data_IF_736543046171
#
_entry.id   IF_736543046171
#
_cell.length_a   1.000
_cell.length_b   1.000
_cell.length_c   1.000
_cell.angle_alpha   90.00
_cell.angle_beta   90.00
_cell.angle_gamma   90.00
#
_symmetry.space_group_name_H-M   'P 1'
#
loop_
_entity.id
_entity.type
_entity.pdbx_description
1 polymer ?
#
# COMPACT_ATOMS: atom_id res chain seq x y z
N UNK A 1 -14.18 -9.50 -18.33
CA UNK A 1 -13.09 -9.23 -18.66
C UNK A 1 -12.90 -7.66 -18.49
N UNK A 2 -12.44 -7.04 -16.98
CA UNK A 2 -12.09 -5.57 -17.02
C UNK A 2 -10.79 -5.84 -17.32
N UNK A 3 -9.82 -5.09 -17.96
CA UNK A 3 -8.41 -4.68 -18.38
C UNK A 3 -8.18 -4.72 -16.63
N UNK A 4 -7.13 -5.07 -15.76
CA UNK A 4 -6.41 -4.57 -14.55
C UNK A 4 -5.48 -3.74 -15.68
N UNK A 5 -6.20 -2.33 -15.34
CA UNK A 5 -5.15 -1.35 -16.40
C UNK A 5 -3.96 -1.37 -15.52
N UNK A 6 -2.79 -1.52 -16.03
CA UNK A 6 -1.77 -1.37 -15.97
C UNK A 6 -1.41 0.09 -15.04
N UNK A 7 -1.74 0.56 -13.91
CA UNK A 7 -1.36 1.54 -13.19
C UNK A 7 0.12 2.49 -13.50
N UNK A 8 -0.42 3.42 -14.59
CA UNK A 8 0.58 4.28 -14.89
C UNK A 8 0.58 5.16 -13.80
N UNK A 9 1.70 5.37 -13.05
CA UNK A 9 2.35 5.95 -11.67
C UNK A 9 1.73 7.70 -12.73
N UNK A 10 0.70 8.31 -12.08
CA UNK A 10 0.64 9.97 -12.76
C UNK A 10 1.95 10.63 -11.75
N UNK A 11 2.84 10.70 -12.36
CA UNK A 11 3.95 11.38 -11.56
C UNK A 11 3.41 13.10 -11.87
N UNK A 12 3.10 13.59 -10.25
CA UNK A 12 3.29 15.04 -10.36
C UNK A 12 4.80 15.66 -10.33
N UNK A 13 4.75 15.50 -11.61
CA UNK A 13 5.92 16.32 -12.05
C UNK A 13 6.54 17.83 -11.66
N UNK A 14 8.05 17.53 -10.87
CA UNK A 14 8.44 18.39 -10.19
C UNK A 14 9.13 19.11 -10.66
N UNK A 15 8.62 20.38 -11.93
CA UNK A 15 9.08 21.20 -12.93
C UNK A 15 10.14 21.94 -12.19
N UNK A 16 11.04 21.49 -12.16
CA UNK A 16 12.68 22.93 -11.80
C UNK A 16 12.85 23.46 -12.97
N UNK A 17 12.18 24.42 -12.81
CA UNK A 17 12.65 25.94 -13.73
C UNK A 17 14.16 26.17 -13.89
N UNK A 18 14.73 26.26 -14.67
CA UNK A 18 16.31 26.68 -14.91
C UNK A 18 16.33 28.05 -15.11
N UNK A 19 16.88 28.56 -13.70
CA UNK A 19 16.47 30.20 -13.48
C UNK A 19 18.31 30.46 -13.64
N UNK A 20 18.72 31.00 -15.11
CA UNK A 20 20.51 30.97 -14.98
C UNK A 20 20.40 32.49 -13.57
N UNK A 21 21.24 31.85 -13.36
CA UNK A 21 22.26 32.88 -12.30
C UNK A 21 21.94 32.51 -10.62
N UNK A 22 22.71 31.73 -10.00
CA UNK A 22 23.12 31.53 -8.42
C UNK A 22 21.62 31.68 -7.53
N UNK A 23 20.48 31.25 -8.00
CA UNK A 23 19.02 31.38 -7.18
C UNK A 23 19.31 30.67 -6.48
N UNK A 24 18.89 30.49 -5.38
CA UNK A 24 19.00 28.72 -4.23
C UNK A 24 17.66 27.91 -5.19
N UNK A 25 18.41 27.09 -5.50
CA UNK A 25 17.53 26.04 -6.13
C UNK A 25 16.16 25.57 -5.14
N UNK A 26 15.06 26.07 -5.98
CA UNK A 26 13.47 25.43 -4.60
C UNK A 26 13.55 24.42 -5.18
N UNK A 27 12.65 23.66 -4.06
CA UNK A 27 12.14 22.26 -4.66
C UNK A 27 10.81 22.69 -4.02
N UNK A 28 9.71 21.93 -4.47
CA UNK A 28 8.15 21.60 -3.36
C UNK A 28 8.75 20.35 -2.62
N UNK A 29 8.33 21.03 -1.69
CA UNK A 29 8.07 19.33 -0.63
C UNK A 29 6.82 19.85 -0.27
N UNK A 30 6.14 18.23 0.25
CA UNK A 30 5.23 18.35 1.57
C UNK A 30 5.24 18.17 2.80
N UNK A 31 4.61 18.83 3.04
CA UNK A 31 4.98 19.15 4.80
C UNK A 31 3.20 19.19 5.59
N UNK A 32 3.25 18.28 7.13
CA UNK A 32 2.00 17.99 7.48
C UNK A 32 1.70 16.95 8.33
N UNK A 33 0.61 16.54 8.17
CA UNK A 33 -0.10 14.89 8.95
C UNK A 33 -0.92 14.89 7.96
N UNK A 34 -0.62 13.15 7.69
CA UNK A 34 -2.39 12.18 7.01
C UNK A 34 -2.56 11.90 8.03
N UNK A 35 -3.82 11.56 8.55
CA UNK A 35 -4.44 10.39 8.91
C UNK A 35 -5.03 9.69 8.31
N UNK A 36 -4.81 8.28 8.82
CA UNK A 36 -4.89 7.10 8.07
C UNK A 36 -6.19 6.12 8.92
N UNK A 37 -7.10 5.25 8.08
CA UNK A 37 -7.56 4.33 8.66
C UNK A 37 -7.00 3.25 8.65
N UNK A 38 -7.21 2.12 10.25
CA UNK A 38 -6.75 0.87 10.29
C UNK A 38 -7.05 0.15 8.55
N UNK A 39 -8.17 0.59 7.78
CA UNK A 39 -8.56 -0.33 6.89
C UNK A 39 -8.06 0.51 5.59
N UNK A 40 -6.75 0.84 5.70
CA UNK A 40 -6.44 1.95 4.60
C UNK A 40 -6.73 2.81 3.83
N UNK A 41 -8.01 3.76 4.50
CA UNK A 41 -8.42 4.88 3.95
C UNK A 41 -7.88 6.17 4.40
N UNK A 42 -7.48 6.85 3.76
CA UNK A 42 -7.18 8.43 3.77
C UNK A 42 -8.44 8.98 4.83
N UNK A 43 -8.45 9.00 5.72
CA UNK A 43 -9.66 10.39 6.89
C UNK A 43 -9.58 11.38 6.43
N UNK A 44 -8.59 12.19 6.86
CA UNK A 44 -8.05 13.41 6.85
C UNK A 44 -6.39 13.59 6.26
N UNK A 45 -6.41 14.75 4.97
CA UNK A 45 -5.04 14.68 4.71
C UNK A 45 -5.11 16.84 5.17
N UNK A 46 -4.42 16.82 6.11
CA UNK A 46 -3.91 18.18 6.63
C UNK A 46 -2.61 18.51 6.16
N UNK A 47 -1.96 18.13 4.54
CA UNK A 47 -0.81 18.47 3.88
C UNK A 47 -0.64 19.53 3.33
N UNK A 48 0.20 20.35 3.11
CA UNK A 48 0.44 21.31 2.45
C UNK A 48 1.67 21.32 1.33
N UNK A 49 1.70 22.14 0.29
CA UNK A 49 3.22 21.99 -0.49
C UNK A 49 3.15 23.79 -0.02
N UNK A 50 4.82 23.57 0.12
CA UNK A 50 5.96 24.26 0.09
C UNK A 50 6.93 24.81 -0.63
N UNK A 51 7.28 25.47 -1.14
CA UNK A 51 8.34 25.07 -1.87
C UNK A 51 9.65 26.33 -0.78
N UNK A 52 10.86 25.05 -0.38
CA UNK A 52 11.56 25.42 0.11
C UNK A 52 13.12 25.14 -0.31
N UNK A 53 14.23 25.79 0.16
CA UNK A 53 15.65 25.53 -0.97
C UNK A 53 16.11 24.25 -0.55
N UNK A 54 16.89 23.56 -1.37
CA UNK A 54 17.33 22.25 -1.43
C UNK A 54 18.14 21.99 0.12
N UNK A 55 18.51 22.96 0.59
CA UNK A 55 19.20 22.79 1.97
C UNK A 55 18.43 22.94 2.80
N UNK A 56 17.00 23.10 2.78
CA UNK A 56 15.89 22.84 3.71
C UNK A 56 15.40 21.90 3.87
N UNK A 57 15.35 20.41 2.60
CA UNK A 57 14.01 19.87 2.63
C UNK A 57 13.94 18.67 3.59
N UNK A 58 15.23 18.60 4.15
CA UNK A 58 15.48 17.83 5.33
C UNK A 58 14.65 17.89 6.99
N UNK A 59 14.42 19.19 7.10
CA UNK A 59 13.50 20.13 8.27
C UNK A 59 11.97 19.60 7.67
N UNK A 60 11.38 19.18 6.29
CA UNK A 60 9.96 19.57 6.30
C UNK A 60 9.50 17.85 6.07
N UNK A 61 8.54 17.19 6.48
CA UNK A 61 8.31 15.82 6.20
C UNK A 61 6.83 15.79 6.07
N UNK A 62 6.05 14.61 5.72
CA UNK A 62 4.60 14.08 5.93
C UNK A 62 4.86 13.09 7.02
N UNK A 63 3.89 13.00 8.24
CA UNK A 63 3.82 12.24 8.94
C UNK A 63 2.69 11.47 9.04
N UNK A 64 2.60 10.56 9.58
CA UNK A 64 1.50 9.78 9.46
C UNK A 64 0.73 9.45 10.89
N UNK A 65 -0.66 9.19 10.89
CA UNK A 65 -1.22 9.12 12.28
C UNK A 65 -1.89 8.11 11.59
N UNK A 66 -2.26 6.82 12.62
CA UNK A 66 -3.42 5.58 12.37
C UNK A 66 -4.23 5.72 13.01
N UNK A 67 -5.33 5.82 13.04
CA UNK A 67 -7.03 5.77 13.56
C UNK A 67 -8.03 4.59 13.25
N UNK A 68 -8.81 4.44 13.97
CA UNK A 68 -10.08 4.26 12.95
C UNK A 68 -11.11 5.02 13.26
N UNK A 69 -11.33 4.82 11.63
CA UNK A 69 -12.39 6.28 11.59
C UNK A 69 -14.03 5.80 11.76
N UNK A 70 -15.15 6.68 12.23
CA UNK A 70 -15.80 6.92 12.68
C UNK A 70 -17.07 5.54 12.00
N UNK A 71 -16.73 5.48 10.73
CA UNK A 71 -17.18 4.49 8.99
C UNK A 71 -17.03 2.91 10.41
N UNK A 72 -15.87 2.95 10.60
CA UNK A 72 -15.25 1.08 10.69
C UNK A 72 -15.49 1.19 12.56
N UNK A 73 -14.98 2.45 13.12
CA UNK A 73 -15.70 2.28 14.45
C UNK A 73 -17.01 1.47 14.75
N UNK A 74 -17.78 1.88 13.67
CA UNK A 74 -19.41 1.38 13.63
C UNK A 74 -19.67 -0.03 13.27
N UNK A 75 -18.69 -0.32 12.41
CA UNK A 75 -18.27 -1.90 11.49
C UNK A 75 -18.16 -2.64 12.56
N UNK A 76 -16.93 -2.18 13.35
CA UNK A 76 -16.42 -3.13 14.42
C UNK A 76 -17.71 -3.31 15.82
N UNK A 77 -18.08 -2.32 15.78
CA UNK A 77 -19.39 -2.41 17.44
C UNK A 77 -20.53 -3.62 16.74
N UNK A 78 -20.81 -2.72 15.50
CA UNK A 78 -21.75 -3.68 14.42
C UNK A 78 -21.35 -5.63 15.02
N UNK A 79 -20.26 -5.98 14.62
CA UNK A 79 -19.63 -7.10 14.39
C UNK A 79 -19.11 -7.93 15.36
N UNK A 80 -18.86 -7.10 16.80
CA UNK A 80 -18.78 -7.40 18.14
C UNK A 80 -20.55 -7.88 18.44
N UNK A 81 -21.13 -6.72 18.61
CA UNK A 81 -22.64 -7.49 18.78
C UNK A 81 -23.09 -8.73 17.78
N UNK A 82 -22.89 -8.98 17.09
CA UNK A 82 -23.45 -9.82 15.89
C UNK A 82 -22.39 -11.26 16.28
N UNK A 83 -21.27 -10.93 16.74
CA UNK A 83 -20.82 -12.12 17.41
C UNK A 83 -20.95 -12.51 18.56
N UNK A 84 -21.80 -11.85 19.22
CA UNK A 84 -22.02 -11.83 20.53
C UNK A 84 -23.31 -12.54 20.58
N UNK A 85 -24.30 -12.12 19.80
CA UNK A 85 -25.32 -12.51 19.16
C UNK A 85 -24.94 -14.18 19.06
N UNK A 86 -24.49 -14.69 18.32
CA UNK A 86 -24.40 -15.67 17.99
C UNK A 86 -23.87 -16.59 18.88
N UNK A 87 -23.04 -16.52 20.13
CA UNK A 87 -22.63 -16.94 21.06
C UNK A 87 -23.95 -17.25 22.15
N UNK A 88 -24.85 -16.26 21.71
CA UNK A 88 -25.80 -16.33 22.84
C UNK A 88 -26.60 -17.34 22.15
N UNK A 89 -26.81 -17.58 20.84
CA UNK A 89 -27.69 -18.21 20.02
C UNK A 89 -28.78 -17.47 19.73
N UNK A 90 -28.51 -16.06 19.73
CA UNK A 90 -29.41 -15.65 19.02
C UNK A 90 -29.45 -14.59 17.64
N UNK A 91 -29.99 -15.62 16.78
CA UNK A 91 -29.82 -15.73 15.31
C UNK A 91 -30.21 -14.80 15.03
N UNK A 92 -31.81 -13.83 15.23
CA UNK A 92 -32.23 -12.83 14.21
C UNK A 92 -31.40 -11.78 14.76
N UNK A 93 -30.76 -11.53 15.86
CA UNK A 93 -29.84 -10.67 16.55
C UNK A 93 -28.43 -10.14 15.35
N UNK A 94 -28.22 -11.60 15.53
CA UNK A 94 -26.99 -11.79 14.81
C UNK A 94 -27.32 -11.30 13.42
N UNK A 95 -28.34 -12.01 12.57
CA UNK A 95 -28.41 -11.38 10.98
C UNK A 95 -28.96 -10.10 10.87
N UNK A 96 -29.75 -9.60 11.72
CA UNK A 96 -29.65 -7.91 11.44
C UNK A 96 -28.80 -7.05 11.70
N UNK A 97 -27.53 -7.63 12.62
CA UNK A 97 -26.47 -6.58 12.50
C UNK A 97 -25.43 -7.53 11.87
N UNK A 98 -25.38 -8.54 11.20
CA UNK A 98 -24.53 -8.88 10.07
C UNK A 98 -25.61 -8.33 8.66
N UNK A 99 -26.27 -7.91 8.23
CA UNK A 99 -26.58 -7.47 7.43
C UNK A 99 -26.67 -5.75 7.53
N UNK A 100 -26.53 -5.11 8.05
CA UNK A 100 -26.10 -3.83 8.42
C UNK A 100 -24.92 -3.34 8.07
N UNK A 101 -23.78 -4.87 8.47
CA UNK A 101 -22.41 -4.41 8.26
C UNK A 101 -22.54 -5.47 6.44
N UNK A 102 -23.12 -5.87 6.10
CA UNK A 102 -22.77 -6.24 4.68
C UNK A 102 -23.57 -5.11 3.46
N UNK A 103 -24.69 -4.20 4.05
CA UNK A 103 -25.18 -3.44 3.60
C UNK A 103 -24.20 -1.88 3.37
N UNK A 104 -23.80 -1.73 4.55
CA UNK A 104 -22.50 -0.90 4.50
C UNK A 104 -21.12 -1.32 3.51
N UNK A 105 -20.42 -2.25 3.84
CA UNK A 105 -19.41 -3.18 3.32
C UNK A 105 -19.48 -4.56 3.15
N UNK A 106 -19.87 -5.00 2.23
CA UNK A 106 -19.97 -6.44 1.83
C UNK A 106 -18.94 -7.37 2.26
N UNK A 107 -17.88 -6.86 1.94
CA UNK A 107 -16.38 -7.18 2.34
C UNK A 107 -15.30 -6.84 3.86
N UNK A 108 -16.44 -6.82 4.76
CA UNK A 108 -15.80 -6.25 5.95
C UNK A 108 -15.37 -7.79 6.69
N UNK A 109 -14.31 -8.06 7.26
CA UNK A 109 -13.37 -9.13 8.00
C UNK A 109 -13.21 -9.63 6.76
N UNK A 110 -13.29 -9.75 5.69
CA UNK A 110 -12.82 -10.38 4.44
C UNK A 110 -13.96 -11.42 3.76
N UNK A 111 -14.81 -10.85 3.84
CA UNK A 111 -16.15 -11.67 3.85
C UNK A 111 -16.78 -12.36 4.84
N UNK A 112 -16.57 -12.66 5.55
CA UNK A 112 -16.84 -13.47 6.67
C UNK A 112 -18.39 -12.66 7.43
N UNK A 113 -18.82 -11.36 7.41
CA UNK A 113 -20.32 -10.70 7.42
C UNK A 113 -21.00 -11.76 6.32
N UNK A 114 -20.35 -11.53 5.31
CA UNK A 114 -21.60 -12.05 3.87
C UNK A 114 -21.74 -13.87 4.71
N UNK A 115 -20.89 -14.33 4.82
CA UNK A 115 -20.94 -15.89 5.35
C UNK A 115 -21.86 -16.34 5.73
N UNK A 116 -21.38 -15.27 6.99
CA UNK A 116 -22.75 -15.64 8.36
C UNK A 116 -24.06 -15.47 8.45
N UNK A 117 -24.13 -14.30 7.56
CA UNK A 117 -25.30 -14.20 6.83
C UNK A 117 -25.94 -14.94 5.78
N UNK A 118 -25.01 -15.40 4.70
CA UNK A 118 -26.01 -16.29 3.92
C UNK A 118 -26.03 -17.52 4.35
N UNK A 119 -25.35 -18.58 5.70
CA UNK A 119 -25.60 -19.65 6.41
C UNK A 119 -26.72 -19.34 7.41
N UNK A 120 -27.25 -18.33 8.34
CA UNK A 120 -28.08 -17.65 8.65
C UNK A 120 -29.57 -17.80 8.10
N UNK A 121 -29.18 -17.14 6.87
CA UNK A 121 -30.85 -17.20 5.47
C UNK A 121 -30.69 -18.32 5.22
N UNK A 122 -29.65 -19.52 5.18
CA UNK A 122 -29.68 -21.00 4.91
C UNK A 122 -30.43 -21.56 5.95
N UNK A 123 -30.84 -21.36 7.10
CA UNK A 123 -31.46 -22.02 8.00
C UNK A 123 -30.15 -22.76 9.23
N UNK A 124 -28.97 -22.04 8.84
CA UNK A 124 -28.06 -22.35 10.11
C UNK A 124 -27.38 -21.63 10.97
N UNK A 125 -26.39 -22.03 12.18
CA UNK A 125 -26.23 -21.09 13.51
C UNK A 125 -24.80 -21.03 13.16
N UNK A 126 -23.92 -20.26 12.71
CA UNK A 126 -22.68 -20.03 12.42
C UNK A 126 -22.27 -19.69 13.78
N UNK A 127 -20.80 -20.52 14.08
CA UNK A 127 -20.18 -20.18 15.29
C UNK A 127 -19.76 -18.76 14.86
N UNK A 128 -19.34 -18.52 16.91
CA UNK A 128 -18.80 -17.39 16.99
C UNK A 128 -17.34 -17.40 16.89
N UNK A 129 -16.25 -16.53 16.21
CA UNK A 129 -14.98 -16.52 16.05
C UNK A 129 -14.13 -16.93 15.36
N UNK A 130 -14.88 -18.15 14.50
CA UNK A 130 -14.34 -18.62 13.24
C UNK A 130 -13.89 -20.09 13.52
N UNK A 131 -14.13 -20.49 11.89
CA UNK A 131 -13.46 -21.89 11.96
C UNK A 131 -14.26 -23.08 12.11
N UNK A 132 -14.35 -24.25 11.56
CA UNK A 132 -14.38 -24.73 10.05
C UNK A 132 -14.76 -25.98 9.46
N UNK A 133 -14.94 -25.91 8.33
CA UNK A 133 -15.21 -27.72 7.55
C UNK A 133 -15.00 -26.76 6.07
N UNK A 134 -14.48 -28.05 5.48
CA UNK A 134 -14.29 -27.67 3.84
C UNK A 134 -15.11 -28.05 2.86
N UNK A 135 -15.79 -26.70 2.46
CA UNK A 135 -16.29 -26.32 0.91
C UNK A 135 -15.81 -26.15 0.03
N UNK A 136 -15.92 -27.23 -0.78
CA UNK A 136 -15.13 -26.09 -1.91
C UNK A 136 -15.62 -25.40 -2.82
N UNK A 137 -14.96 -24.62 -2.71
CA UNK A 137 -14.64 -22.82 -3.28
C UNK A 137 -14.02 -22.51 -4.26
N UNK A 138 -14.67 -23.31 -5.84
CA UNK A 138 -14.22 -22.39 -6.87
C UNK A 138 -15.03 -21.28 -7.28
N UNK A 139 -14.48 -19.96 -7.00
CA UNK A 139 -15.03 -18.69 -7.20
C UNK A 139 -14.01 -17.54 -7.24
N UNK A 140 -13.05 -17.31 -7.93
CA UNK A 140 -11.48 -16.27 -7.65
C UNK A 140 -12.63 -14.83 -7.24
N UNK A 141 -12.46 -14.88 -6.35
CA UNK A 141 -12.32 -12.96 -5.99
C UNK A 141 -11.32 -12.04 -6.33
N UNK A 142 -11.44 -11.19 -6.90
CA UNK A 142 -10.16 -10.21 -7.42
C UNK A 142 -9.53 -9.15 -6.11
N UNK A 143 -10.05 -9.76 -5.47
CA UNK A 143 -9.36 -8.95 -3.78
C UNK A 143 -9.34 -9.54 -2.77
N UNK A 144 -8.36 -8.69 -2.35
CA UNK A 144 -7.43 -9.34 -1.41
C UNK A 144 -8.78 -10.27 -0.20
N UNK A 145 -8.54 -11.39 0.30
CA UNK A 145 -9.50 -12.02 1.31
C UNK A 145 -8.32 -12.10 2.72
N UNK A 146 -7.71 -11.07 3.27
CA UNK A 146 -7.30 -11.63 4.54
C UNK A 146 -7.47 -9.91 5.72
N UNK A 147 -6.82 -10.05 6.92
CA UNK A 147 -6.51 -8.38 7.21
C UNK A 147 -6.23 -7.47 6.20
N UNK A 148 -6.05 -6.74 6.49
CA UNK A 148 -5.15 -5.75 5.54
C UNK A 148 -3.72 -5.88 6.40
N UNK A 149 -2.89 -6.50 5.87
CA UNK A 149 -1.48 -6.31 6.35
C UNK A 149 -1.30 -4.43 6.67
N UNK A 150 -0.38 -4.90 7.74
CA UNK A 150 0.26 -3.52 8.14
C UNK A 150 1.47 -3.11 6.83
N UNK A 151 0.54 -2.15 5.56
CA UNK A 151 1.51 -1.88 4.10
C UNK A 151 2.23 -0.84 5.08
N UNK A 152 2.11 -0.32 5.92
CA UNK A 152 3.24 0.90 6.26
C UNK A 152 4.22 0.69 7.01
N UNK A 153 4.59 -0.73 7.13
CA UNK A 153 6.14 -0.87 7.41
C UNK A 153 6.91 -0.84 6.44
N UNK A 154 6.85 -0.92 5.11
CA UNK A 154 7.00 -0.88 3.98
C UNK A 154 7.57 0.77 3.27
N UNK A 155 6.36 1.55 3.99
CA UNK A 155 6.48 3.08 3.47
C UNK A 155 6.66 3.83 4.93
N UNK A 156 7.89 3.74 5.22
CA UNK A 156 7.83 4.35 6.67
C UNK A 156 8.17 6.13 6.63
N UNK A 157 7.37 6.54 7.90
CA UNK A 157 8.01 8.30 7.85
C UNK A 157 9.00 8.57 8.13
N UNK A 158 10.11 7.76 7.89
CA UNK A 158 11.51 8.09 8.45
C UNK A 158 12.56 7.19 7.52
N UNK A 159 13.32 7.42 6.71
CA UNK A 159 14.19 6.56 5.77
C UNK A 159 15.29 7.12 5.44
N UNK A 160 16.30 6.65 5.88
CA UNK A 160 17.59 7.38 5.95
C UNK A 160 18.09 7.98 4.67
N UNK A 161 18.71 9.03 4.44
CA UNK A 161 18.80 9.36 3.15
C UNK A 161 17.56 10.22 2.70
N UNK A 162 16.63 10.15 2.98
CA UNK A 162 15.40 10.40 2.23
C UNK A 162 14.57 11.50 3.21
N UNK A 163 13.32 12.37 2.50
CA UNK A 163 12.32 13.20 2.85
C UNK A 163 11.11 12.34 2.47
N UNK A 164 10.24 11.58 3.12
CA UNK A 164 9.12 11.37 3.45
C UNK A 164 7.75 12.13 3.22
N UNK A 165 7.30 12.00 2.41
CA UNK A 165 6.21 13.17 1.43
C UNK A 165 4.67 12.60 2.04
N UNK A 166 3.57 13.10 1.09
CA UNK A 166 2.56 12.64 0.77
C UNK A 166 2.14 11.29 1.04
N UNK A 167 1.07 9.95 1.54
CA UNK A 167 0.99 8.97 1.06
C UNK A 167 -0.62 8.75 0.48
N UNK A 168 -0.63 7.88 -0.77
CA UNK A 168 -1.82 7.67 -0.95
C UNK A 168 -1.91 6.22 -0.57
N UNK A 169 -3.52 5.88 0.44
CA UNK A 169 -3.88 4.64 0.01
C UNK A 169 -5.22 4.65 0.11
N UNK A 170 -5.09 3.25 -0.54
CA UNK A 170 -6.49 2.31 -0.55
C UNK A 170 -6.13 1.07 -0.07
N UNK A 171 -7.70 0.45 0.02
CA UNK A 171 -7.69 -0.56 0.76
C UNK A 171 -6.56 -1.73 0.76
N UNK A 172 -6.19 -1.89 -0.51
CA UNK A 172 -4.71 -3.08 -1.29
C UNK A 172 -3.45 -2.22 -1.66
N UNK A 173 -3.50 -1.24 -1.27
CA UNK A 173 -2.48 -0.60 -1.64
C UNK A 173 -1.78 0.71 -1.04
N UNK A 174 -0.90 0.71 -1.27
CA UNK A 174 -0.07 2.13 0.12
C UNK A 174 1.29 2.71 -0.80
N UNK A 175 1.07 3.79 -1.48
CA UNK A 175 2.03 4.51 -2.09
C UNK A 175 2.57 5.89 -1.30
N UNK A 176 4.42 5.94 -1.06
CA UNK A 176 4.60 7.44 -1.14
C UNK A 176 6.05 7.41 -1.51
N UNK A 177 5.58 8.75 -1.90
CA UNK A 177 6.93 9.52 -2.51
C UNK A 177 7.82 10.32 -0.91
N UNK A 178 9.41 9.85 -1.84
CA UNK A 178 10.11 10.22 -1.11
C UNK A 178 11.19 11.13 -1.94
N UNK A 179 11.51 12.19 -1.23
CA UNK A 179 12.99 13.10 -1.94
C UNK A 179 13.84 12.59 -1.34
N UNK A 180 15.10 12.08 -2.41
CA UNK A 180 16.80 12.04 -1.83
C UNK A 180 17.27 13.46 -1.42
N UNK A 181 17.86 12.69 -0.33
CA UNK A 181 18.34 14.24 0.08
C UNK A 181 20.03 14.64 -0.36
N UNK A 182 20.45 13.77 -0.85
CA UNK A 182 21.54 13.36 -1.93
C UNK A 182 21.72 12.20 -3.18
N UNK A 183 23.08 12.50 -3.89
CA UNK A 183 23.02 11.50 -4.71
C UNK A 183 22.52 11.61 -6.07
N UNK A 184 21.87 10.48 -6.94
CA UNK A 184 21.86 10.79 -8.57
C UNK A 184 20.94 10.49 -8.67
N UNK A 185 19.79 10.46 -7.39
CA UNK A 185 18.15 10.34 -7.65
C UNK A 185 17.69 12.10 -7.29
N UNK A 186 16.36 12.21 -7.92
CA UNK A 186 15.55 13.33 -7.76
C UNK A 186 14.31 12.92 -6.92
N UNK A 187 13.46 11.54 -7.39
CA UNK A 187 12.41 11.05 -6.42
C UNK A 187 12.87 9.84 -6.69
N UNK A 188 12.18 8.59 -5.67
CA UNK A 188 11.98 7.75 -5.09
C UNK A 188 10.66 7.91 -4.60
N UNK A 189 9.67 6.63 -5.48
CA UNK A 189 8.20 5.91 -4.71
C UNK A 189 8.81 4.85 -4.46
N UNK A 190 7.85 4.50 -3.20
CA UNK A 190 7.35 3.26 -2.95
C UNK A 190 6.38 2.66 -3.14
N UNK A 191 5.83 1.65 -3.34
CA UNK A 191 4.46 1.53 -4.03
C UNK A 191 4.11 0.35 -3.04
N UNK A 192 3.19 -0.67 -2.36
CA UNK A 192 3.10 -2.11 -1.74
C UNK A 192 1.86 -2.19 -1.90
N UNK A 193 1.37 -3.89 -2.73
CA UNK A 193 0.09 -3.78 -3.04
C UNK A 193 0.23 -5.42 -2.95
N UNK A 194 -1.14 -5.30 -1.83
CA UNK A 194 -1.86 -6.79 -1.30
C UNK A 194 -1.91 -7.34 -2.96
N UNK A 195 -2.00 -8.40 -2.83
CA UNK A 195 -2.35 -9.15 -3.80
C UNK A 195 -3.39 -10.39 -2.92
N UNK A 196 -4.43 -10.92 -3.95
CA UNK A 196 -5.08 -12.24 -3.55
C UNK A 196 -4.19 -13.15 -2.66
N UNK A 197 -3.49 -13.67 -3.47
CA UNK A 197 -2.52 -14.34 -2.92
C UNK A 197 -0.99 -14.17 -3.36
N UNK A 198 0.02 -15.04 -2.50
CA UNK A 198 1.03 -15.33 -2.84
C UNK A 198 1.45 -15.85 -4.42
N UNK A 199 0.35 -16.36 -5.43
CA UNK A 199 1.33 -16.77 -6.78
C UNK A 199 0.68 -15.21 -7.19
N UNK A 200 -0.24 -14.53 -7.02
CA UNK A 200 -0.49 -13.25 -7.61
C UNK A 200 0.62 -12.08 -7.61
N UNK A 201 1.07 -12.36 -6.60
CA UNK A 201 1.96 -11.46 -6.11
C UNK A 201 3.63 -11.96 -7.11
N UNK A 202 3.71 -12.90 -7.06
CA UNK A 202 4.48 -13.88 -8.07
C UNK A 202 4.11 -13.47 -9.88
N UNK A 203 3.19 -13.41 -10.22
CA UNK A 203 2.52 -13.05 -11.49
C UNK A 203 2.86 -11.19 -11.62
N UNK A 204 2.88 -10.59 -10.51
CA UNK A 204 3.08 -9.28 -10.60
C UNK A 204 4.64 -8.94 -10.99
N UNK A 205 5.55 -9.43 -9.85
CA UNK A 205 6.99 -9.59 -10.11
C UNK A 205 7.51 -9.92 -11.65
N UNK A 206 6.46 -10.74 -12.49
CA UNK A 206 6.61 -11.44 -13.85
C UNK A 206 6.35 -10.20 -14.58
N UNK A 207 5.02 -9.44 -15.10
CA UNK A 207 4.52 -8.10 -15.01
C UNK A 207 5.84 -7.00 -15.39
N UNK A 208 6.15 -7.07 -13.88
CA UNK A 208 7.33 -5.96 -13.58
C UNK A 208 8.41 -6.05 -14.42
N UNK A 209 9.03 -7.26 -14.60
CA UNK A 209 9.92 -7.76 -15.85
C UNK A 209 9.62 -7.21 -17.30
N UNK A 210 8.26 -7.37 -17.44
CA UNK A 210 7.79 -6.19 -18.79
C UNK A 210 7.84 -4.86 -18.83
N UNK A 211 8.17 -4.44 -17.30
CA UNK A 211 7.37 -3.15 -17.64
C UNK A 211 9.01 -1.95 -17.41
N UNK A 212 10.02 -3.14 -16.91
CA UNK A 212 11.48 -2.96 -16.84
C UNK A 212 12.58 -3.77 -16.77
N UNK A 213 12.54 -3.77 -18.26
CA UNK A 213 13.44 -4.69 -19.38
C UNK A 213 14.89 -5.00 -19.20
N UNK A 214 14.96 -3.40 -19.49
CA UNK A 214 16.57 -2.99 -19.39
C UNK A 214 17.53 -3.58 -18.06
N UNK A 215 18.83 -3.60 -18.55
CA UNK A 215 19.83 -3.68 -17.29
C UNK A 215 19.01 -4.94 -16.27
N UNK A 216 18.37 -6.04 -16.56
CA UNK A 216 17.81 -6.25 -15.67
C UNK A 216 18.59 -7.43 -15.10
N UNK A 217 18.47 -7.52 -13.84
CA UNK A 217 19.16 -8.56 -12.59
C UNK A 217 18.22 -8.94 -11.62
N UNK A 218 18.63 -10.34 -10.81
CA UNK A 218 17.99 -11.19 -10.09
C UNK A 218 18.80 -10.19 -8.75
N UNK A 219 17.85 -10.20 -7.60
CA UNK A 219 18.53 -9.31 -6.36
C UNK A 219 17.92 -10.20 -5.23
N UNK A 220 18.47 -10.31 -4.19
CA UNK A 220 17.96 -10.51 -3.08
C UNK A 220 17.89 -9.28 -1.69
N UNK A 221 16.84 -9.06 -1.31
CA UNK A 221 16.38 -8.11 -0.48
C UNK A 221 16.07 -8.31 0.92
N UNK A 222 16.35 -8.37 1.83
CA UNK A 222 15.99 -8.66 3.34
C UNK A 222 15.64 -10.77 3.24
N UNK A 223 16.41 -11.29 2.37
CA UNK A 223 16.15 -13.35 2.34
C UNK A 223 15.22 -13.38 1.51
N UNK A 224 14.56 -11.86 0.86
CA UNK A 224 13.49 -12.31 -0.40
C UNK A 224 13.63 -12.25 -1.70
N UNK A 225 13.53 -12.96 -2.68
CA UNK A 225 14.38 -13.38 -4.32
C UNK A 225 13.36 -11.94 -4.72
N UNK A 226 14.16 -11.07 -5.44
CA UNK A 226 13.67 -9.56 -6.24
C UNK A 226 13.77 -9.54 -7.37
N UNK A 227 13.34 -8.26 -8.13
CA UNK A 227 13.88 -8.30 -9.43
C UNK A 227 14.53 -6.63 -9.38
N UNK A 228 15.51 -6.19 -10.04
CA UNK A 228 15.75 -4.99 -10.78
C UNK A 228 15.60 -4.88 -12.27
N UNK A 229 15.39 -3.89 -12.69
CA UNK A 229 15.26 -3.05 -13.95
C UNK A 229 15.51 -2.01 -14.28
N UNK A 230 15.41 -1.46 -15.47
CA UNK A 230 15.50 0.19 -15.70
C UNK A 230 14.29 0.69 -16.76
N UNK A 231 13.63 1.38 -17.17
CA UNK A 231 12.96 1.83 -18.40
C UNK A 231 12.90 3.38 -18.21
N UNK A 232 13.17 3.91 -19.45
CA UNK A 232 13.52 5.04 -20.01
C UNK A 232 14.63 5.85 -18.32
N UNK A 233 14.16 7.39 -18.05
CA UNK A 233 15.10 7.78 -16.95
C UNK A 233 14.72 6.80 -15.72
N UNK A 234 13.95 5.76 -15.20
CA UNK A 234 14.04 4.91 -14.27
C UNK A 234 14.62 3.84 -14.05
N UNK A 235 14.73 3.39 -12.47
CA UNK A 235 15.35 1.91 -11.99
C UNK A 235 14.55 2.18 -11.38
N UNK A 236 14.37 0.55 -11.04
CA UNK A 236 13.28 -0.22 -10.30
C UNK A 236 13.59 -0.94 -9.37
N UNK A 237 12.89 -1.52 -8.61
CA UNK A 237 13.39 -2.94 -7.59
C UNK A 237 12.02 -3.54 -6.93
N UNK A 238 11.41 -4.83 -7.69
CA UNK A 238 10.69 -5.31 -6.60
C UNK A 238 10.81 -6.52 -5.88
N UNK A 239 9.91 -7.08 -5.05
CA UNK A 239 10.31 -8.42 -4.32
C UNK A 239 8.69 -8.89 -3.93
N UNK A 240 8.57 -9.91 -3.58
CA UNK A 240 7.25 -10.36 -3.01
C UNK A 240 7.49 -10.81 -1.41
N UNK A 241 6.78 -10.79 -0.39
CA UNK A 241 6.52 -11.04 0.81
C UNK A 241 4.99 -11.54 0.94
N UNK A 242 5.11 -12.62 0.87
CA UNK A 242 3.72 -13.36 1.60
C UNK A 242 3.02 -13.08 -0.63
N UNK A 243 1.63 -12.63 -0.07
CA UNK A 243 1.24 -11.78 -0.69
C UNK A 243 1.50 -10.48 -1.33
N UNK A 244 1.96 -9.91 -1.21
CA UNK A 244 2.72 -8.58 -0.98
C UNK A 244 3.85 -8.42 -2.19
N UNK A 245 3.29 -7.77 -3.35
CA UNK A 245 4.25 -7.34 -4.00
C UNK A 245 4.71 -5.55 -3.74
N UNK A 246 6.24 -5.50 -3.52
CA UNK A 246 6.89 -4.21 -2.76
C UNK A 246 7.52 -4.03 -4.49
N UNK A 247 6.85 -2.90 -4.65
CA UNK A 247 7.93 -1.82 -6.12
C UNK A 247 8.76 -0.61 -5.01
N UNK A 248 9.80 -0.54 -5.32
CA UNK A 248 10.50 0.56 -5.08
C UNK A 248 10.84 1.70 -6.50
N UNK A 249 10.69 2.71 -6.44
CA UNK A 249 11.33 2.93 -8.38
C UNK A 249 11.84 4.73 -7.88
N UNK A 250 12.90 4.85 -8.35
CA UNK A 250 13.37 6.03 -8.52
C UNK A 250 14.05 6.67 -10.11
N UNK A 251 13.45 7.50 -10.00
CA UNK A 251 14.35 8.68 -10.56
C UNK A 251 15.69 9.33 -10.79
N UNK A 252 16.33 9.12 -12.33
CA UNK A 252 17.75 9.56 -12.16
C UNK A 252 17.52 11.16 -12.62
N UNK A 253 18.63 11.66 -11.74
CA UNK A 253 18.79 13.40 -11.80
C UNK A 253 20.00 13.49 -12.81
N UNK A 254 21.06 12.84 -12.50
CA UNK A 254 22.07 12.48 -13.19
C UNK A 254 22.76 11.14 -13.32
N UNK A 255 23.63 10.59 -14.35
CA UNK A 255 24.40 9.08 -14.46
C UNK A 255 22.86 8.21 -15.71
N UNK A 256 23.30 6.93 -15.25
CA UNK A 256 22.30 5.89 -15.77
C UNK A 256 21.57 5.22 -14.49
N UNK A 257 19.88 5.12 -15.02
CA UNK A 257 19.35 4.56 -13.91
C UNK A 257 19.71 3.17 -13.29
N UNK A 258 20.63 2.68 -14.09
CA UNK A 258 21.48 1.31 -13.63
C UNK A 258 22.37 1.38 -12.21
N UNK A 259 22.88 2.06 -12.32
CA UNK A 259 23.51 2.96 -11.13
C UNK A 259 22.83 3.10 -10.24
N UNK A 260 21.69 3.38 -9.87
CA UNK A 260 20.87 3.47 -9.18
C UNK A 260 20.56 1.82 -7.89
N UNK A 261 20.93 1.36 -8.67
CA UNK A 261 20.55 -0.17 -8.23
C UNK A 261 20.57 -0.67 -7.02
N UNK A 262 22.29 -0.15 -6.38
CA UNK A 262 23.03 -0.18 -4.67
C UNK A 262 21.84 0.85 -3.78
N UNK A 263 21.51 1.45 -4.36
CA UNK A 263 20.72 2.62 -3.64
C UNK A 263 18.93 2.01 -3.94
N UNK A 264 18.52 1.41 -3.96
CA UNK A 264 17.09 0.69 -4.44
C UNK A 264 17.32 -0.51 -3.47
N UNK A 265 18.38 -1.26 -3.64
CA UNK A 265 18.78 -2.85 -2.67
C UNK A 265 18.92 -1.92 -1.38
N UNK A 266 19.98 -1.32 -1.02
CA UNK A 266 19.83 -0.45 0.28
C UNK A 266 18.18 -0.17 0.59
N UNK A 267 17.48 0.57 -0.06
CA UNK A 267 16.06 0.90 0.52
C UNK A 267 15.33 -0.31 0.39
N UNK A 268 15.14 -1.33 -0.17
CA UNK A 268 14.51 -2.87 -0.03
C UNK A 268 15.33 -3.64 1.23
N UNK A 269 16.81 -3.38 1.59
CA UNK A 269 16.74 -4.18 2.93
C UNK A 269 16.22 -3.44 3.95
N UNK A 270 16.61 -2.23 3.86
CA UNK A 270 15.43 -1.31 5.46
C UNK A 270 14.23 -1.75 5.28
N UNK A 271 13.51 -1.81 4.61
CA UNK A 271 12.01 -1.79 4.56
C UNK A 271 11.71 -3.61 4.59
N UNK A 272 12.24 -4.16 3.80
CA UNK A 272 12.22 -5.39 3.90
C UNK A 272 12.34 -6.22 5.44
N UNK A 273 13.11 -6.06 6.35
CA UNK A 273 13.68 -6.49 7.46
C UNK A 273 12.66 -6.51 8.78
#
# INVERSE_FOLDING_TARGET
MKQFVGVVVALALLVSVPVTGCARKMVTVRTGEVVLCTAGEVIEDNTKEIQVPVSEVSKYSVKTKVTTCERHQGLAGLWEAAQQALAQGDTNAAKAKLAAIVAKDPTYAGGKAKQQLDEISGGGTPAPGGGSQPGTSTAGGEEPVGPVANLLKYVPDSLDGYTAQGITADPASITRDYIPLTGNADLMVIMVEQMVDAKRAASGLETFKQTYPNDAASVTVAGKQGRFGTRSGYAALAFTDGSLLVTIEMHVRSGKPADLKPALVKVGEAIGS
#
